data_IF_158296456591
#
_entry.id   IF_158296456591
#
_cell.length_a   1.000
_cell.length_b   1.000
_cell.length_c   1.000
_cell.angle_alpha   90.00
_cell.angle_beta   90.00
_cell.angle_gamma   90.00
#
_symmetry.space_group_name_H-M   'P 1'
#
loop_
_entity.id
_entity.type
_entity.pdbx_description
1 polymer ?
#
# COMPACT_ATOMS: atom_id res chain seq x y z
N UNK A 1 -3.76 -10.09 -10.55
CA UNK A 1 -4.90 -9.91 -11.63
C UNK A 1 -4.77 -8.53 -12.16
N UNK A 2 -4.40 -8.30 -13.60
CA UNK A 2 -4.43 -7.31 -13.72
C UNK A 2 -5.69 -5.89 -13.66
N UNK A 3 -6.92 -6.60 -13.32
CA UNK A 3 -7.63 -5.78 -13.36
C UNK A 3 -8.27 -5.63 -11.50
N UNK A 4 -7.87 -5.72 -10.80
CA UNK A 4 -7.76 -5.58 -9.50
C UNK A 4 -6.62 -4.83 -9.35
N UNK A 5 -5.46 -4.66 -9.90
CA UNK A 5 -4.55 -3.94 -9.58
C UNK A 5 -5.16 -2.84 -10.06
N UNK A 6 -5.75 -2.12 -11.73
CA UNK A 6 -5.84 -1.15 -11.84
C UNK A 6 -7.25 -0.60 -11.05
N UNK A 7 -8.33 -1.40 -10.66
CA UNK A 7 -8.98 -1.19 -9.68
C UNK A 7 -8.39 -0.05 -8.16
N UNK A 8 -7.89 -1.22 -7.55
CA UNK A 8 -7.24 -0.47 -6.48
C UNK A 8 -6.10 0.57 -7.09
N UNK A 9 -5.58 0.57 -8.35
CA UNK A 9 -4.89 2.04 -8.37
C UNK A 9 -5.75 3.16 -8.75
N UNK A 10 -6.68 3.24 -9.27
CA UNK A 10 -7.68 4.27 -9.76
C UNK A 10 -8.29 4.68 -8.34
N UNK A 11 -8.52 3.75 -7.19
CA UNK A 11 -8.86 3.92 -6.19
C UNK A 11 -7.76 4.79 -5.32
N UNK A 12 -6.36 4.47 -5.47
CA UNK A 12 -5.39 5.19 -4.75
C UNK A 12 -5.40 6.45 -5.21
N UNK A 13 -6.04 7.03 -6.73
CA UNK A 13 -5.43 8.07 -7.11
C UNK A 13 -7.05 8.84 -6.83
N UNK A 14 -7.85 7.99 -6.60
CA UNK A 14 -8.92 8.97 -6.20
C UNK A 14 -8.80 9.53 -4.28
N UNK A 15 -8.19 8.78 -3.75
CA UNK A 15 -8.09 9.19 -2.61
C UNK A 15 -6.60 10.33 -2.46
N UNK A 16 -5.69 10.31 -3.37
CA UNK A 16 -4.82 11.52 -3.59
C UNK A 16 -5.32 12.52 -3.70
N UNK A 17 -6.38 12.31 -4.65
CA UNK A 17 -6.95 13.81 -4.46
C UNK A 17 -7.99 14.39 -3.56
N UNK A 18 -8.62 13.58 -3.18
CA UNK A 18 -9.22 14.51 -1.46
C UNK A 18 -8.19 14.93 -0.17
N UNK A 19 -6.89 13.86 -0.63
CA UNK A 19 -6.36 15.30 0.25
C UNK A 19 -5.84 16.43 0.35
N UNK A 20 -6.12 17.00 -0.94
CA UNK A 20 -5.63 18.68 -1.32
C UNK A 20 -6.73 19.22 -1.05
N UNK A 21 -7.72 17.96 -1.82
CA UNK A 21 -9.48 18.96 -1.48
C UNK A 21 -9.66 19.10 0.12
N UNK A 22 -9.62 18.16 1.04
CA UNK A 22 -9.59 18.16 2.72
C UNK A 22 -9.00 19.89 2.71
N UNK A 23 -6.98 19.71 2.29
CA UNK A 23 -6.19 20.72 2.88
C UNK A 23 -6.70 21.86 2.32
N UNK A 24 -7.81 22.61 1.26
CA UNK A 24 -8.37 23.71 0.59
C UNK A 24 -9.07 23.91 1.13
N UNK A 25 -9.98 23.16 2.19
CA UNK A 25 -11.48 23.15 3.27
C UNK A 25 -10.26 24.01 4.80
N UNK A 26 -8.90 23.63 4.99
CA UNK A 26 -8.68 24.07 5.95
C UNK A 26 -8.66 25.64 6.97
N UNK A 27 -8.51 26.76 5.49
CA UNK A 27 -8.84 27.98 5.94
C UNK A 27 -10.48 28.42 6.19
N UNK A 28 -11.02 27.40 5.81
CA UNK A 28 -13.03 27.42 5.88
C UNK A 28 -13.26 26.97 7.49
N UNK A 29 -12.32 25.97 7.93
CA UNK A 29 -12.25 25.50 9.37
C UNK A 29 -11.68 27.04 10.25
N UNK A 30 -10.26 26.92 9.91
CA UNK A 30 -9.85 28.11 10.85
C UNK A 30 -10.71 29.22 10.69
N UNK A 31 -11.41 29.97 9.46
CA UNK A 31 -12.22 31.02 9.59
C UNK A 31 -13.53 30.48 10.97
N UNK A 32 -14.15 29.66 10.87
CA UNK A 32 -15.32 29.24 11.10
C UNK A 32 -15.48 28.95 13.14
N UNK A 33 -13.81 28.28 13.10
CA UNK A 33 -13.19 28.43 14.38
C UNK A 33 -13.18 29.78 15.21
N UNK A 34 -12.65 30.37 14.70
CA UNK A 34 -12.07 31.88 14.89
C UNK A 34 -13.98 32.62 15.07
N UNK A 35 -14.94 32.69 13.95
CA UNK A 35 -15.90 33.28 14.38
C UNK A 35 -16.39 32.55 15.33
N UNK A 36 -16.75 31.50 15.80
CA UNK A 36 -17.22 30.61 16.87
C UNK A 36 -16.57 31.50 17.99
N UNK A 37 -15.14 31.53 18.02
CA UNK A 37 -14.67 32.48 19.51
C UNK A 37 -14.74 33.79 19.51
N UNK A 38 -15.12 34.68 18.84
CA UNK A 38 -15.36 36.08 18.93
C UNK A 38 -17.50 35.77 19.29
N UNK A 39 -18.20 34.61 18.97
CA UNK A 39 -19.59 34.63 18.92
C UNK A 39 -19.42 34.41 21.12
N UNK A 40 -18.43 33.05 21.05
CA UNK A 40 -18.12 33.03 22.65
C UNK A 40 -17.86 33.96 23.57
N UNK A 41 -17.09 35.18 22.97
CA UNK A 41 -16.91 36.43 23.89
C UNK A 41 -18.26 37.50 24.31
N UNK A 42 -19.31 37.39 23.45
CA UNK A 42 -20.35 38.36 22.70
C UNK A 42 -21.48 37.40 23.59
N UNK A 43 -21.77 36.01 23.42
CA UNK A 43 -22.60 35.41 23.99
C UNK A 43 -23.42 35.65 25.10
N UNK A 44 -24.63 35.37 26.23
CA UNK A 44 -25.44 34.65 27.08
C UNK A 44 -24.01 33.80 28.06
N UNK A 45 -23.75 34.19 29.13
CA UNK A 45 -23.30 33.12 29.99
C UNK A 45 -23.48 31.53 29.55
N UNK A 46 -24.71 31.27 29.52
CA UNK A 46 -25.56 29.87 29.32
C UNK A 46 -25.21 29.55 28.01
N UNK A 47 -24.80 30.15 26.97
CA UNK A 47 -24.39 29.86 25.65
C UNK A 47 -22.85 29.41 25.19
N UNK A 48 -22.33 29.50 26.32
CA UNK A 48 -20.29 29.54 26.22
C UNK A 48 -20.05 28.00 26.31
N UNK A 49 -20.74 27.36 27.23
CA UNK A 49 -20.96 26.12 27.14
C UNK A 49 -20.79 25.31 25.61
N UNK A 50 -22.31 25.36 25.35
CA UNK A 50 -22.62 24.79 24.30
C UNK A 50 -21.97 24.85 23.30
N UNK A 51 -21.45 26.38 23.23
CA UNK A 51 -20.71 26.78 22.19
C UNK A 51 -19.30 26.26 21.67
N UNK A 52 -18.53 26.49 22.83
CA UNK A 52 -17.02 25.61 23.23
C UNK A 52 -16.94 23.71 22.99
N UNK A 53 -18.20 23.34 23.39
CA UNK A 53 -18.48 22.19 22.41
C UNK A 53 -18.94 21.72 21.40
N UNK A 54 -19.57 22.49 20.58
CA UNK A 54 -19.68 23.40 19.07
C UNK A 54 -18.27 22.92 18.30
N UNK A 55 -17.81 23.65 18.89
CA UNK A 55 -16.17 23.95 17.95
C UNK A 55 -15.26 23.07 18.33
N UNK A 56 -15.06 22.37 19.60
CA UNK A 56 -14.19 21.53 19.86
C UNK A 56 -14.75 19.97 18.82
N UNK A 57 -15.82 19.81 18.94
CA UNK A 57 -16.20 18.59 17.99
C UNK A 57 -16.18 19.01 16.79
N UNK A 58 -16.48 19.90 16.27
CA UNK A 58 -15.87 20.48 14.55
C UNK A 58 -14.52 20.23 14.87
N UNK A 59 -13.50 20.93 15.72
CA UNK A 59 -12.23 20.37 15.06
C UNK A 59 -11.77 18.81 15.40
N UNK A 60 -12.71 18.10 16.60
CA UNK A 60 -12.11 16.75 16.05
C UNK A 60 -12.42 15.99 15.26
N UNK A 61 -13.79 16.34 14.44
CA UNK A 61 -13.60 15.52 13.66
C UNK A 61 -13.09 16.05 11.98
N UNK A 62 -12.85 17.31 12.44
CA UNK A 62 -11.42 17.38 11.34
C UNK A 62 -10.52 16.64 11.06
N UNK A 63 -10.16 16.65 12.40
CA UNK A 63 -8.93 15.66 12.91
C UNK A 63 -8.99 14.21 12.71
N UNK A 64 -10.16 13.50 12.79
CA UNK A 64 -10.54 12.41 12.62
C UNK A 64 -10.73 12.43 11.13
N UNK A 65 -11.20 12.85 10.30
CA UNK A 65 -11.30 12.77 8.92
C UNK A 65 -9.93 12.97 8.14
N UNK A 66 -8.97 13.70 8.29
CA UNK A 66 -7.97 13.82 8.33
C UNK A 66 -7.01 12.76 8.18
N UNK A 67 -6.75 12.49 9.44
CA UNK A 67 -6.37 10.90 9.72
C UNK A 67 -6.73 9.65 8.98
N UNK A 68 -7.74 9.65 8.97
CA UNK A 68 -8.62 8.64 8.72
C UNK A 68 -8.14 8.66 6.88
N UNK A 69 -8.10 9.75 6.43
CA UNK A 69 -8.16 9.94 4.85
C UNK A 69 -6.38 9.25 4.75
N UNK A 70 -5.38 10.14 5.40
CA UNK A 70 -3.61 9.78 5.66
C UNK A 70 -4.19 8.19 5.56
N UNK A 71 -4.36 7.79 6.71
CA UNK A 71 -4.25 6.35 7.14
C UNK A 71 -4.87 5.23 5.96
N UNK A 72 -6.18 5.83 5.15
CA UNK A 72 -6.55 4.89 4.31
C UNK A 72 -5.78 5.04 3.15
N UNK A 73 -4.86 6.52 2.46
CA UNK A 73 -4.60 6.21 0.99
C UNK A 73 -2.85 5.73 1.69
N UNK A 74 -2.47 5.72 3.18
CA UNK A 74 -1.24 5.12 2.95
C UNK A 74 -1.43 3.51 3.20
N UNK A 75 -2.13 3.24 3.62
CA UNK A 75 -3.20 1.69 3.60
C UNK A 75 -3.00 0.81 2.01
N UNK A 76 -3.49 1.92 1.43
CA UNK A 76 -3.58 1.33 -0.29
C UNK A 76 -2.36 1.23 -1.02
N UNK A 77 -1.66 2.18 -1.01
CA UNK A 77 -0.47 2.45 -1.62
C UNK A 77 0.48 1.25 -1.10
N UNK A 78 0.76 1.00 0.09
CA UNK A 78 1.19 -0.02 0.33
C UNK A 78 0.59 -1.73 -0.01
N UNK A 79 -0.44 -2.08 0.09
CA UNK A 79 -1.13 -3.14 -0.76
C UNK A 79 -0.86 -3.21 -2.28
N UNK A 80 -0.49 -2.19 -3.08
CA UNK A 80 -0.47 -2.00 -4.68
C UNK A 80 1.21 -2.46 -4.56
N UNK A 81 1.97 -2.10 -3.86
CA UNK A 81 3.18 -2.15 -3.74
C UNK A 81 3.80 -3.92 -3.20
N UNK A 82 2.66 -4.19 -2.22
CA UNK A 82 3.03 -5.52 -1.74
C UNK A 82 2.32 -6.61 -3.41
N UNK A 83 1.84 -5.82 -3.79
CA UNK A 83 0.85 -7.27 -5.16
C UNK A 83 2.39 -6.90 -5.95
N UNK A 84 2.69 -5.48 -6.34
CA UNK A 84 3.64 -5.77 -7.29
C UNK A 84 4.87 -6.32 -7.32
N UNK A 85 5.09 -6.48 -6.30
CA UNK A 85 6.51 -7.65 -5.23
C UNK A 85 6.40 -8.95 -5.53
N UNK A 86 5.30 -9.12 -5.66
CA UNK A 86 4.64 -10.58 -5.13
C UNK A 86 4.55 -10.85 -6.89
N UNK A 87 4.13 -9.87 -7.79
CA UNK A 87 4.23 -10.37 -9.36
C UNK A 87 5.28 -10.93 -10.12
N UNK A 88 6.39 -9.80 -9.18
CA UNK A 88 7.73 -9.97 -9.62
C UNK A 88 8.47 -11.01 -8.99
N UNK A 89 7.99 -11.33 -7.86
CA UNK A 89 8.65 -12.65 -6.85
C UNK A 89 7.96 -13.80 -8.17
N UNK A 90 7.10 -13.59 -7.96
CA UNK A 90 6.32 -14.79 -9.31
C UNK A 90 6.75 -15.38 -10.43
N UNK A 91 7.25 -13.79 -10.88
CA UNK A 91 8.22 -14.04 -12.71
C UNK A 91 9.58 -14.67 -12.14
N UNK A 92 10.17 -14.18 -11.27
CA UNK A 92 11.67 -14.79 -10.83
C UNK A 92 11.62 -16.27 -10.90
N UNK A 93 10.47 -17.13 -9.92
CA UNK A 93 10.34 -18.14 -9.48
C UNK A 93 9.97 -19.00 -10.62
N UNK A 94 9.28 -18.30 -11.46
CA UNK A 94 8.93 -19.14 -13.02
C UNK A 94 10.12 -19.30 -13.47
N UNK A 95 10.85 -18.09 -13.69
CA UNK A 95 12.10 -18.24 -14.68
C UNK A 95 13.14 -18.98 -14.06
N UNK A 96 13.28 -18.58 -12.97
CA UNK A 96 14.52 -20.24 -12.07
C UNK A 96 13.54 -21.81 -12.17
N UNK A 97 12.09 -21.87 -12.42
CA UNK A 97 11.90 -22.87 -12.27
C UNK A 97 12.45 -23.83 -13.83
N UNK A 98 11.73 -22.65 -14.92
CA UNK A 98 12.48 -23.06 -16.37
C UNK A 98 13.88 -23.49 -16.59
N UNK A 99 14.50 -22.28 -16.24
CA UNK A 99 15.44 -22.85 -15.93
C UNK A 99 16.08 -24.13 -16.05
N UNK A 100 15.51 -24.43 -14.13
CA UNK A 100 16.08 -25.88 -13.52
C UNK A 100 15.46 -26.64 -14.98
N UNK A 101 14.26 -26.89 -15.25
CA UNK A 101 13.59 -27.57 -15.68
C UNK A 101 14.67 -27.62 -17.67
N UNK A 102 14.96 -26.87 -18.15
CA UNK A 102 15.90 -27.04 -19.02
C UNK A 102 17.62 -27.69 -18.92
N UNK A 103 17.62 -27.27 -17.41
CA UNK A 103 19.04 -27.75 -17.46
C UNK A 103 18.86 -29.44 -17.39
N UNK A 104 17.94 -29.82 -16.11
CA UNK A 104 17.79 -31.34 -15.75
C UNK A 104 16.78 -32.01 -16.92
N UNK A 105 16.46 -30.99 -18.38
CA UNK A 105 15.97 -31.84 -19.59
C UNK A 105 16.89 -32.21 -20.14
N UNK A 106 18.08 -31.12 -20.45
CA UNK A 106 19.66 -31.37 -21.38
C UNK A 106 20.50 -32.69 -20.32
N UNK A 107 20.60 -32.28 -19.23
CA UNK A 107 20.90 -33.52 -18.73
C UNK A 107 20.73 -35.21 -18.73
N UNK A 108 19.50 -34.70 -18.85
CA UNK A 108 18.53 -36.59 -19.04
C UNK A 108 18.88 -36.72 -20.84
N UNK A 109 18.90 -35.70 -21.77
CA UNK A 109 19.26 -36.36 -22.89
C UNK A 109 20.65 -36.64 -23.20
N UNK A 110 21.88 -36.36 -22.14
CA UNK A 110 22.96 -36.77 -22.34
C UNK A 110 23.24 -38.30 -22.40
N UNK A 111 24.85 -38.58 -22.78
CA UNK A 111 25.13 -40.00 -22.89
C UNK A 111 25.29 -40.67 -22.05
N UNK A 112 25.03 -41.69 -21.73
CA UNK A 112 25.06 -42.99 -20.73
C UNK A 112 26.48 -43.15 -20.32
N UNK A 113 27.10 -42.24 -19.31
CA UNK A 113 28.15 -42.29 -18.40
C UNK A 113 29.09 -43.62 -18.80
N UNK A 114 30.01 -43.51 -19.40
CA UNK A 114 31.23 -44.58 -19.72
C UNK A 114 31.64 -45.19 -18.74
N UNK A 115 32.17 -44.11 -18.13
CA UNK A 115 33.10 -44.44 -16.50
C UNK A 115 32.75 -44.00 -14.81
N UNK A 116 33.00 -44.59 -14.34
CA UNK A 116 32.34 -44.41 -12.81
C UNK A 116 32.78 -42.90 -12.44
N UNK A 117 34.32 -42.35 -13.19
CA UNK A 117 34.42 -40.96 -12.84
C UNK A 117 33.36 -40.12 -13.23
N UNK A 118 32.80 -40.39 -14.64
CA UNK A 118 31.86 -39.27 -14.85
C UNK A 118 30.55 -40.01 -13.98
N UNK A 119 30.06 -40.47 -13.77
CA UNK A 119 29.12 -41.16 -12.66
C UNK A 119 29.55 -40.46 -11.65
N UNK A 120 30.37 -40.46 -10.66
CA UNK A 120 30.80 -39.07 -10.19
C UNK A 120 30.55 -38.06 -9.50
N UNK A 121 30.93 -37.36 -11.05
CA UNK A 121 30.91 -36.04 -11.59
C UNK A 121 29.59 -35.69 -11.04
N UNK A 122 28.72 -36.18 -11.84
CA UNK A 122 27.08 -35.94 -12.34
C UNK A 122 26.43 -36.24 -10.77
N UNK A 123 26.93 -37.10 -10.21
CA UNK A 123 26.23 -37.17 -8.32
C UNK A 123 26.51 -35.99 -8.04
N UNK A 124 28.17 -35.34 -7.90
CA UNK A 124 28.64 -33.89 -7.17
C UNK A 124 27.60 -32.73 -8.00
N UNK A 125 27.32 -32.68 -9.49
CA UNK A 125 26.59 -31.20 -9.85
C UNK A 125 24.87 -31.96 -9.72
N UNK A 126 24.68 -32.82 -9.04
CA UNK A 126 23.35 -33.16 -9.01
C UNK A 126 22.73 -32.75 -7.50
N UNK A 127 23.70 -33.00 -6.59
CA UNK A 127 23.76 -32.37 -5.24
C UNK A 127 24.06 -30.76 -4.81
N UNK A 128 24.74 -30.09 -6.03
CA UNK A 128 24.88 -29.08 -6.13
C UNK A 128 23.48 -28.14 -6.59
N UNK A 129 22.94 -29.05 -7.02
CA UNK A 129 21.73 -28.43 -8.06
C UNK A 129 20.60 -27.62 -7.28
#
# INVERSE_FOLDING_TARGET
MPEQECELQSRADSFDQLAPELRLREPDLSNTLAMGADIMNRCHPSNVQPMQRCLSLLRSRWGETDLLLTQRTQRLKDQLLSMQEQDILLDDLIEWMKTKEKKLNKDRRAEVPSSVEQIEQLIREHELF
#
